data_IF_232427255697
#
_entry.id   IF_232427255697
#
_cell.length_a   1.000
_cell.length_b   1.000
_cell.length_c   1.000
_cell.angle_alpha   90.00
_cell.angle_beta   90.00
_cell.angle_gamma   90.00
#
_symmetry.space_group_name_H-M   'P 1'
#
loop_
_entity.id
_entity.type
_entity.pdbx_description
1 polymer ?
#
# COMPACT_ATOMS: atom_id res chain seq x y z
N UNK A 1 55.54 -36.61 -36.70
CA UNK A 1 55.45 -36.73 -35.37
C UNK A 1 54.59 -35.47 -34.72
N UNK A 2 53.35 -35.60 -34.42
CA UNK A 2 53.21 -35.14 -32.82
C UNK A 2 51.31 -36.07 -33.13
N UNK A 3 50.96 -36.64 -32.28
CA UNK A 3 50.34 -37.09 -31.27
C UNK A 3 49.35 -36.35 -30.33
N UNK A 4 48.33 -35.73 -31.02
CA UNK A 4 47.23 -35.54 -29.47
C UNK A 4 45.86 -35.76 -29.13
N UNK A 5 46.26 -37.16 -28.86
CA UNK A 5 45.34 -37.87 -27.40
C UNK A 5 43.58 -37.52 -27.36
N UNK A 6 42.87 -37.83 -27.25
CA UNK A 6 41.42 -37.75 -26.98
C UNK A 6 41.38 -37.96 -25.21
N UNK A 7 40.06 -36.90 -24.72
CA UNK A 7 39.96 -36.88 -23.81
C UNK A 7 38.47 -37.33 -24.14
N UNK A 8 37.81 -38.26 -23.72
CA UNK A 8 37.78 -38.73 -22.50
C UNK A 8 36.35 -38.58 -22.22
N UNK A 9 35.11 -39.82 -22.22
CA UNK A 9 34.38 -39.96 -21.79
C UNK A 9 33.97 -39.75 -20.24
N UNK A 10 34.16 -39.19 -19.35
CA UNK A 10 33.24 -39.70 -17.73
C UNK A 10 32.36 -40.36 -17.89
N UNK A 11 31.90 -41.49 -17.61
CA UNK A 11 30.61 -41.88 -17.24
C UNK A 11 30.79 -42.13 -15.83
N UNK A 12 30.50 -41.28 -14.81
CA UNK A 12 29.62 -41.73 -13.25
C UNK A 12 28.96 -42.53 -13.67
N UNK A 13 28.93 -43.55 -13.27
CA UNK A 13 28.07 -44.87 -13.08
C UNK A 13 26.98 -44.87 -11.70
N UNK A 14 25.55 -44.90 -12.48
CA UNK A 14 24.44 -45.24 -11.14
C UNK A 14 24.12 -46.92 -11.28
N UNK A 15 24.76 -47.74 -10.41
CA UNK A 15 24.32 -49.03 -10.34
C UNK A 15 22.82 -48.98 -10.65
N UNK A 16 21.97 -49.45 -11.57
CA UNK A 16 20.63 -50.79 -11.08
C UNK A 16 21.00 -51.85 -11.28
N UNK A 17 20.85 -52.37 -10.12
CA UNK A 17 20.35 -53.72 -9.53
C UNK A 17 19.47 -54.34 -10.69
N UNK A 18 20.69 -55.28 -11.78
CA UNK A 18 19.24 -55.46 -12.98
C UNK A 18 18.82 -57.52 -12.07
N UNK A 19 17.97 -57.16 -11.71
CA UNK A 19 17.20 -58.43 -10.75
C UNK A 19 16.66 -58.78 -12.85
N UNK A 20 17.10 -60.05 -13.36
CA UNK A 20 16.66 -61.05 -13.95
C UNK A 20 15.77 -61.88 -13.85
N UNK A 21 14.48 -61.80 -13.81
CA UNK A 21 13.32 -62.41 -13.94
C UNK A 21 13.61 -63.14 -15.31
N UNK A 22 13.44 -64.08 -15.23
CA UNK A 22 13.40 -65.38 -17.08
C UNK A 22 12.17 -65.26 -16.99
N UNK A 23 11.62 -64.70 -18.20
CA UNK A 23 9.72 -65.18 -18.49
C UNK A 23 10.38 -65.60 -19.84
N UNK A 24 9.28 -67.10 -19.96
CA UNK A 24 9.23 -67.99 -20.87
C UNK A 24 8.30 -67.30 -22.11
N UNK A 25 8.54 -68.23 -23.39
CA UNK A 25 7.78 -67.29 -24.59
C UNK A 25 6.56 -67.69 -24.51
N UNK A 26 5.70 -66.51 -24.99
CA UNK A 26 4.47 -66.88 -25.36
C UNK A 26 4.41 -65.93 -26.58
N UNK A 27 4.01 -66.35 -27.40
CA UNK A 27 3.56 -65.29 -28.88
C UNK A 27 2.14 -65.08 -28.81
N UNK A 28 2.13 -63.54 -28.25
CA UNK A 28 1.26 -62.37 -28.79
C UNK A 28 1.82 -61.45 -28.53
N UNK A 29 2.70 -60.82 -28.93
CA UNK A 29 3.77 -59.41 -28.71
C UNK A 29 2.95 -58.31 -28.73
N UNK A 30 2.63 -57.82 -27.74
CA UNK A 30 2.09 -56.20 -27.46
C UNK A 30 3.04 -55.90 -26.77
N UNK A 31 3.91 -55.11 -27.41
CA UNK A 31 5.06 -53.96 -27.08
C UNK A 31 4.33 -52.91 -26.60
N UNK A 32 5.14 -52.67 -25.31
CA UNK A 32 4.25 -51.81 -24.68
C UNK A 32 4.21 -50.30 -25.01
N UNK A 33 3.02 -49.58 -25.72
CA UNK A 33 3.26 -48.20 -26.13
C UNK A 33 3.67 -47.30 -25.75
N UNK A 34 5.18 -46.66 -26.15
CA UNK A 34 5.56 -45.64 -25.73
C UNK A 34 4.45 -44.55 -25.50
N UNK A 35 3.89 -44.34 -25.89
CA UNK A 35 2.58 -43.12 -25.72
C UNK A 35 1.92 -42.91 -24.34
N UNK A 36 2.04 -44.39 -24.04
CA UNK A 36 1.06 -44.40 -22.34
C UNK A 36 2.07 -43.80 -21.07
N UNK A 37 3.38 -44.25 -21.68
CA UNK A 37 4.08 -43.24 -20.84
C UNK A 37 4.34 -41.57 -20.35
N UNK A 38 4.03 -41.46 -21.96
CA UNK A 38 3.94 -39.88 -22.22
C UNK A 38 2.59 -39.27 -21.74
N UNK A 39 1.45 -39.58 -22.34
CA UNK A 39 0.28 -38.99 -21.72
C UNK A 39 0.19 -38.81 -20.52
N UNK A 40 0.57 -39.52 -19.28
CA UNK A 40 0.51 -39.06 -17.98
C UNK A 40 0.92 -38.00 -17.93
N UNK A 41 2.42 -38.31 -17.97
CA UNK A 41 3.77 -36.52 -17.99
C UNK A 41 2.85 -36.13 -18.41
N UNK A 42 3.04 -35.47 -19.89
CA UNK A 42 2.36 -34.42 -20.83
C UNK A 42 0.74 -33.78 -19.92
N UNK A 43 -0.17 -34.55 -19.56
CA UNK A 43 -1.54 -33.87 -19.06
C UNK A 43 -0.67 -33.54 -17.58
N UNK A 44 -0.19 -34.03 -16.84
CA UNK A 44 0.40 -33.38 -15.30
C UNK A 44 1.56 -31.84 -15.39
N UNK A 45 2.41 -31.98 -16.41
CA UNK A 45 3.13 -30.77 -16.91
C UNK A 45 2.13 -29.51 -17.69
N UNK A 46 1.42 -30.12 -18.50
CA UNK A 46 0.77 -29.52 -19.01
C UNK A 46 -0.54 -28.12 -17.73
N UNK A 47 -0.65 -29.04 -16.66
CA UNK A 47 -1.55 -28.69 -16.07
C UNK A 47 -1.08 -27.86 -15.03
N UNK A 48 0.05 -27.93 -14.57
CA UNK A 48 1.57 -27.50 -13.32
C UNK A 48 1.84 -26.11 -14.60
N UNK A 49 1.71 -25.87 -15.87
CA UNK A 49 1.90 -24.60 -16.54
C UNK A 49 1.13 -23.69 -16.31
N UNK A 50 -0.13 -24.67 -16.89
CA UNK A 50 -0.91 -23.50 -16.42
C UNK A 50 -1.08 -22.55 -15.49
N UNK A 51 -0.83 -23.59 -14.07
CA UNK A 51 -0.79 -22.91 -12.78
C UNK A 51 0.44 -21.79 -12.30
N UNK A 52 1.54 -22.13 -13.30
CA UNK A 52 2.60 -21.57 -13.35
C UNK A 52 2.87 -20.02 -13.94
N UNK A 53 2.34 -20.32 -14.84
CA UNK A 53 2.44 -19.22 -15.74
C UNK A 53 0.74 -18.38 -16.79
N UNK A 54 -0.42 -19.30 -16.01
CA UNK A 54 -1.03 -19.15 -17.02
C UNK A 54 -1.79 -19.77 -18.38
N UNK A 55 -0.49 -20.34 -19.17
CA UNK A 55 -0.81 -20.88 -19.84
C UNK A 55 0.09 -21.96 -20.25
N UNK A 56 -0.41 -22.88 -21.08
CA UNK A 56 0.69 -24.49 -21.21
C UNK A 56 1.22 -24.55 -22.54
N UNK A 57 2.81 -23.75 -22.41
CA UNK A 57 3.80 -23.37 -22.93
C UNK A 57 4.47 -24.54 -23.79
N UNK A 58 4.30 -26.03 -22.80
CA UNK A 58 4.47 -27.46 -23.47
C UNK A 58 3.89 -27.90 -25.09
N UNK A 59 2.89 -27.33 -25.00
CA UNK A 59 1.93 -27.80 -26.46
C UNK A 59 2.71 -27.19 -27.43
N UNK A 60 3.07 -28.19 -28.31
CA UNK A 60 3.93 -27.58 -29.82
C UNK A 60 3.00 -27.25 -31.13
N UNK A 61 3.39 -26.98 -31.77
CA UNK A 61 2.77 -26.71 -33.42
C UNK A 61 2.82 -27.84 -33.78
N UNK A 62 1.76 -28.75 -33.82
CA UNK A 62 2.40 -30.20 -34.96
C UNK A 62 1.96 -30.02 -36.47
N UNK A 63 1.49 -28.65 -36.94
CA UNK A 63 1.39 -28.63 -38.31
C UNK A 63 2.32 -27.81 -38.79
N UNK A 64 2.95 -26.99 -38.03
CA UNK A 64 3.82 -25.99 -38.81
C UNK A 64 5.27 -26.62 -38.07
N UNK A 65 5.67 -27.50 -37.20
CA UNK A 65 6.88 -28.00 -36.34
C UNK A 65 7.48 -26.98 -36.35
N UNK A 66 7.47 -25.66 -35.99
CA UNK A 66 8.20 -24.82 -35.38
C UNK A 66 8.96 -24.88 -34.25
N UNK A 67 9.85 -25.07 -33.64
CA UNK A 67 10.96 -25.46 -32.39
C UNK A 67 11.23 -24.00 -32.60
N UNK A 68 11.26 -23.60 -30.89
CA UNK A 68 11.81 -22.15 -30.28
C UNK A 68 13.32 -22.33 -30.47
N UNK A 69 13.72 -21.02 -31.26
CA UNK A 69 15.24 -20.72 -31.49
C UNK A 69 16.16 -19.79 -30.63
N UNK A 70 17.30 -19.34 -30.47
CA UNK A 70 18.04 -18.11 -29.91
C UNK A 70 17.11 -16.65 -30.51
N UNK A 71 17.11 -16.68 -31.92
CA UNK A 71 16.53 -15.60 -32.76
C UNK A 71 14.86 -15.60 -33.16
N UNK A 72 14.77 -16.98 -32.59
CA UNK A 72 13.05 -16.48 -31.89
C UNK A 72 12.51 -17.55 -31.22
N UNK A 73 12.74 -17.06 -30.15
CA UNK A 73 12.32 -17.91 -29.05
C UNK A 73 10.68 -18.15 -28.77
N UNK A 74 9.93 -17.17 -29.44
CA UNK A 74 8.63 -17.46 -28.95
C UNK A 74 7.40 -17.45 -30.43
N UNK A 75 7.27 -18.83 -30.40
CA UNK A 75 7.16 -19.27 -31.44
C UNK A 75 5.44 -20.33 -31.64
N UNK A 76 4.83 -20.09 -30.39
CA UNK A 76 3.83 -20.49 -29.69
C UNK A 76 2.76 -19.38 -29.43
N UNK A 77 1.54 -19.23 -29.71
CA UNK A 77 0.77 -18.40 -29.21
C UNK A 77 0.56 -18.37 -27.70
N UNK A 78 1.12 -19.55 -27.08
CA UNK A 78 1.03 -19.55 -25.52
C UNK A 78 2.28 -18.77 -24.86
N UNK A 79 3.57 -19.09 -25.71
CA UNK A 79 4.50 -18.39 -25.22
C UNK A 79 4.85 -16.68 -25.71
N UNK A 80 3.80 -16.45 -26.87
CA UNK A 80 3.78 -14.97 -27.57
C UNK A 80 3.68 -14.22 -25.98
N UNK A 81 1.88 -15.09 -25.61
CA UNK A 81 1.52 -14.38 -24.33
C UNK A 81 2.14 -14.66 -22.99
N UNK A 82 2.60 -15.45 -22.48
CA UNK A 82 3.40 -15.63 -21.37
C UNK A 82 4.50 -14.40 -21.76
N UNK A 83 5.49 -14.26 -22.37
CA UNK A 83 6.03 -13.58 -23.19
C UNK A 83 5.50 -12.03 -23.02
N UNK A 84 4.43 -11.29 -23.65
CA UNK A 84 3.82 -10.15 -23.48
C UNK A 84 3.25 -9.76 -21.81
N UNK A 85 2.78 -10.54 -20.78
CA UNK A 85 2.95 -10.58 -19.36
C UNK A 85 4.21 -10.23 -18.57
N UNK A 86 5.05 -11.05 -19.17
CA UNK A 86 6.66 -10.64 -18.78
C UNK A 86 7.28 -9.66 -19.04
N UNK A 87 6.71 -8.83 -19.95
CA UNK A 87 7.73 -8.37 -21.24
C UNK A 87 8.26 -6.95 -20.22
N UNK A 88 9.09 -6.05 -20.21
CA UNK A 88 9.60 -4.73 -19.63
C UNK A 88 8.66 -3.68 -20.46
N UNK A 89 7.80 -4.02 -21.25
CA UNK A 89 6.81 -3.00 -22.15
C UNK A 89 5.44 -3.33 -21.74
N UNK A 90 5.40 -4.76 -20.78
CA UNK A 90 4.10 -5.26 -20.69
C UNK A 90 3.71 -4.64 -19.44
N UNK A 91 2.90 -5.17 -18.56
CA UNK A 91 2.13 -4.81 -17.31
C UNK A 91 3.69 -5.45 -16.26
N UNK A 92 4.32 -6.42 -16.37
CA UNK A 92 4.77 -6.75 -14.81
C UNK A 92 6.01 -5.56 -14.49
N UNK A 93 6.61 -4.27 -15.37
CA UNK A 93 7.15 -3.36 -14.63
C UNK A 93 6.74 -2.65 -13.78
N UNK A 94 4.91 -2.34 -13.85
CA UNK A 94 3.66 -1.93 -12.96
C UNK A 94 4.09 -2.30 -11.74
N UNK A 95 4.17 -3.81 -11.73
CA UNK A 95 4.17 -4.89 -10.13
C UNK A 95 5.34 -4.49 -9.34
N UNK A 96 4.52 -4.78 -7.92
CA UNK A 96 6.08 -4.92 -6.97
C UNK A 96 7.37 -5.08 -7.09
N UNK A 97 8.50 -5.48 -6.85
CA UNK A 97 9.50 -5.80 -7.05
C UNK A 97 9.61 -7.48 -6.43
N UNK A 98 8.90 -7.52 -5.42
CA UNK A 98 8.20 -9.38 -4.49
C UNK A 98 7.31 -10.01 -5.62
N UNK A 99 6.24 -9.37 -6.24
CA UNK A 99 5.19 -10.22 -7.18
C UNK A 99 6.33 -10.29 -8.29
N UNK A 100 7.24 -9.26 -8.47
CA UNK A 100 7.90 -9.60 -10.14
C UNK A 100 8.51 -11.10 -9.42
N UNK A 101 9.18 -11.06 -8.44
CA UNK A 101 10.65 -11.90 -8.00
C UNK A 101 9.59 -13.28 -8.42
N UNK A 102 7.97 -13.08 -7.80
CA UNK A 102 7.40 -14.32 -7.60
C UNK A 102 7.12 -15.19 -8.96
N UNK A 103 6.87 -13.93 -9.67
CA UNK A 103 6.91 -14.45 -11.15
C UNK A 103 8.09 -15.26 -11.62
N UNK A 104 9.16 -14.38 -11.55
CA UNK A 104 10.58 -14.92 -12.16
C UNK A 104 10.66 -16.41 -11.36
N UNK A 105 10.54 -16.74 -10.22
CA UNK A 105 10.33 -18.23 -9.46
C UNK A 105 9.60 -19.01 -9.73
N UNK A 106 7.96 -18.19 -10.60
CA UNK A 106 7.19 -19.23 -11.70
C UNK A 106 7.83 -19.88 -12.67
N UNK A 107 8.58 -18.81 -13.73
CA UNK A 107 9.16 -19.29 -15.00
C UNK A 107 10.58 -20.19 -14.30
N UNK A 108 11.00 -20.29 -13.61
CA UNK A 108 12.20 -20.82 -12.94
C UNK A 108 11.69 -22.88 -12.52
N UNK A 109 10.88 -22.58 -12.02
CA UNK A 109 9.70 -23.74 -11.60
C UNK A 109 9.22 -24.54 -13.01
N UNK A 110 8.34 -23.84 -13.91
CA UNK A 110 8.08 -23.41 -15.22
C UNK A 110 9.11 -24.55 -16.41
N UNK A 111 10.40 -23.71 -16.37
CA UNK A 111 11.87 -24.65 -16.99
C UNK A 111 12.26 -25.92 -16.35
N UNK A 112 11.80 -26.50 -15.09
CA UNK A 112 12.02 -27.67 -14.14
C UNK A 112 11.50 -28.54 -14.59
N UNK A 113 10.22 -28.10 -14.84
CA UNK A 113 9.03 -29.14 -15.39
C UNK A 113 9.15 -29.60 -16.57
N UNK A 114 10.09 -28.22 -17.48
CA UNK A 114 9.64 -28.33 -18.61
C UNK A 114 11.29 -29.39 -19.07
N UNK A 115 12.75 -29.33 -18.26
CA UNK A 115 13.20 -30.32 -18.46
C UNK A 115 12.83 -31.69 -17.90
N UNK A 116 12.21 -31.77 -16.80
CA UNK A 116 11.63 -33.45 -16.84
C UNK A 116 11.15 -33.64 -17.92
N UNK A 117 9.89 -33.46 -18.58
CA UNK A 117 9.11 -33.75 -19.06
C UNK A 117 10.07 -33.99 -20.37
N UNK A 118 11.10 -33.03 -20.85
CA UNK A 118 12.43 -33.81 -22.12
C UNK A 118 12.71 -34.95 -21.14
N UNK A 119 13.31 -35.12 -20.22
CA UNK A 119 13.96 -36.34 -19.64
C UNK A 119 12.96 -37.80 -20.19
N UNK A 120 11.59 -37.32 -20.10
CA UNK A 120 10.63 -38.67 -20.03
C UNK A 120 10.49 -39.09 -21.54
N UNK A 121 10.95 -38.02 -22.57
CA UNK A 121 11.28 -37.86 -23.90
C UNK A 121 11.58 -39.15 -24.66
N UNK A 122 13.30 -38.39 -23.92
CA UNK A 122 14.49 -38.98 -24.20
C UNK A 122 14.77 -40.35 -23.70
N UNK A 123 13.66 -40.69 -22.56
CA UNK A 123 13.59 -42.17 -22.11
C UNK A 123 12.70 -43.32 -22.96
N UNK A 124 11.73 -42.43 -23.31
CA UNK A 124 10.88 -43.18 -24.35
C UNK A 124 11.29 -43.55 -26.04
N UNK A 125 12.35 -42.93 -26.08
CA UNK A 125 12.87 -42.60 -27.04
C UNK A 125 14.34 -43.78 -27.45
N UNK A 126 15.00 -43.51 -26.31
CA UNK A 126 15.67 -44.81 -26.02
C UNK A 126 15.05 -46.11 -25.42
N UNK A 127 13.88 -46.05 -25.09
CA UNK A 127 13.00 -47.50 -24.85
C UNK A 127 12.99 -47.83 -26.40
N UNK A 128 11.88 -46.73 -27.51
CA UNK A 128 11.96 -47.35 -28.44
C UNK A 128 13.10 -47.94 -29.72
N UNK A 129 14.39 -47.69 -29.21
CA UNK A 129 15.51 -47.48 -29.75
C UNK A 129 15.82 -49.29 -29.95
N UNK A 130 15.61 -49.40 -28.54
CA UNK A 130 15.88 -50.93 -28.03
C UNK A 130 15.21 -51.65 -28.12
N UNK A 131 13.54 -51.35 -28.68
CA UNK A 131 13.06 -52.41 -28.96
C UNK A 131 11.99 -52.69 -27.70
N UNK A 132 12.25 -51.93 -26.48
CA UNK A 132 11.09 -52.17 -25.40
C UNK A 132 10.06 -51.53 -25.41
N UNK A 133 9.68 -50.57 -26.29
CA UNK A 133 8.29 -49.87 -26.18
C UNK A 133 8.04 -49.81 -28.04
N UNK A 134 6.65 -49.51 -28.53
CA UNK A 134 6.41 -48.95 -29.58
C UNK A 134 5.92 -47.87 -29.80
N UNK A 135 5.51 -47.27 -30.74
CA UNK A 135 4.12 -46.51 -30.81
C UNK A 135 3.47 -46.76 -32.05
N UNK A 136 1.94 -46.65 -31.77
CA UNK A 136 1.52 -47.28 -32.96
C UNK A 136 1.60 -47.07 -33.92
N UNK A 137 1.43 -46.08 -34.54
CA UNK A 137 2.02 -45.40 -36.03
C UNK A 137 3.15 -44.75 -36.30
N UNK A 138 3.42 -44.51 -37.49
CA UNK A 138 4.69 -43.52 -37.72
C UNK A 138 4.07 -41.88 -37.33
N UNK A 139 2.93 -41.44 -37.82
CA UNK A 139 2.91 -40.68 -37.17
C UNK A 139 2.73 -39.84 -35.67
N UNK A 140 2.18 -40.94 -34.68
CA UNK A 140 2.90 -41.07 -33.49
C UNK A 140 4.43 -40.64 -33.07
N UNK A 141 5.37 -41.59 -33.73
CA UNK A 141 6.31 -41.54 -33.57
C UNK A 141 6.85 -40.07 -34.14
N UNK A 142 6.69 -39.12 -35.03
CA UNK A 142 6.92 -37.91 -35.44
C UNK A 142 6.08 -36.78 -34.71
N UNK A 143 5.21 -36.87 -34.35
CA UNK A 143 4.49 -36.40 -33.25
C UNK A 143 5.50 -36.22 -31.94
N UNK A 144 5.97 -36.94 -31.60
CA UNK A 144 6.56 -37.71 -30.06
C UNK A 144 7.93 -36.40 -31.12
N UNK A 145 8.60 -36.67 -31.70
CA UNK A 145 9.64 -36.08 -32.43
C UNK A 145 9.17 -34.58 -32.04
N UNK A 146 8.51 -33.68 -32.74
CA UNK A 146 8.03 -32.69 -32.98
C UNK A 146 8.46 -31.91 -31.28
N UNK A 147 7.45 -32.81 -30.27
CA UNK A 147 7.23 -31.95 -29.21
C UNK A 147 8.34 -32.09 -27.82
N UNK A 148 9.25 -33.46 -28.24
CA UNK A 148 10.85 -33.15 -27.60
C UNK A 148 11.75 -32.17 -28.33
N UNK A 149 11.43 -31.95 -29.86
CA UNK A 149 12.64 -30.85 -30.25
C UNK A 149 11.61 -29.31 -29.72
N UNK A 150 10.57 -29.42 -29.51
CA UNK A 150 10.00 -28.34 -28.99
C UNK A 150 10.38 -27.66 -27.38
N UNK A 151 10.39 -28.97 -26.80
CA UNK A 151 10.76 -28.97 -25.26
C UNK A 151 12.26 -28.66 -25.42
N UNK A 152 12.94 -28.75 -25.70
CA UNK A 152 14.31 -28.83 -26.02
C UNK A 152 14.50 -27.40 -25.91
N UNK A 153 14.15 -26.53 -27.22
CA UNK A 153 14.10 -25.29 -27.79
C UNK A 153 13.32 -24.59 -26.48
N UNK A 154 12.21 -24.94 -25.92
CA UNK A 154 11.81 -24.30 -24.55
C UNK A 154 12.64 -23.99 -23.71
N UNK A 155 13.49 -24.68 -23.22
CA UNK A 155 14.12 -25.21 -22.12
C UNK A 155 15.31 -24.20 -22.49
N UNK A 156 15.93 -24.21 -24.31
CA UNK A 156 17.60 -23.67 -24.55
C UNK A 156 17.63 -22.18 -24.63
N UNK A 157 16.08 -21.82 -25.04
CA UNK A 157 16.05 -20.50 -25.43
C UNK A 157 14.84 -19.99 -24.94
N UNK A 158 13.48 -20.53 -25.08
CA UNK A 158 12.46 -19.60 -24.32
C UNK A 158 12.34 -19.18 -22.89
N UNK A 159 12.76 -20.02 -22.19
CA UNK A 159 12.82 -19.99 -20.69
C UNK A 159 13.43 -18.65 -20.28
N UNK A 160 15.28 -19.52 -20.55
CA UNK A 160 16.28 -18.27 -20.12
C UNK A 160 15.54 -16.85 -20.94
N UNK A 161 14.98 -16.33 -21.89
CA UNK A 161 14.36 -15.25 -22.95
C UNK A 161 13.23 -14.57 -21.69
N UNK A 162 12.29 -15.65 -21.57
CA UNK A 162 11.65 -14.91 -20.26
C UNK A 162 11.69 -14.50 -18.82
N UNK A 163 12.42 -15.25 -18.23
CA UNK A 163 13.57 -14.84 -17.40
C UNK A 163 14.57 -13.83 -17.34
N UNK A 164 15.06 -13.42 -18.52
CA UNK A 164 15.92 -11.70 -18.68
C UNK A 164 14.68 -10.60 -18.96
N UNK A 165 13.39 -10.88 -19.83
CA UNK A 165 12.68 -10.25 -19.54
C UNK A 165 12.18 -9.78 -18.31
N UNK A 166 11.90 -10.78 -17.04
CA UNK A 166 11.07 -10.67 -15.81
C UNK A 166 12.72 -9.72 -15.01
N UNK A 167 14.11 -10.28 -15.13
CA UNK A 167 14.43 -9.23 -14.48
C UNK A 167 14.87 -8.28 -14.85
N UNK A 168 14.60 -8.04 -16.23
CA UNK A 168 14.70 -6.25 -16.66
C UNK A 168 13.20 -5.23 -16.45
N UNK A 169 12.33 -6.17 -16.02
CA UNK A 169 11.08 -5.55 -15.93
C UNK A 169 11.01 -5.56 -14.15
N UNK A 170 11.94 -6.43 -13.32
CA UNK A 170 12.16 -6.11 -12.06
C UNK A 170 13.12 -5.05 -11.68
N UNK A 171 14.07 -4.91 -12.89
CA UNK A 171 15.08 -3.57 -12.44
C UNK A 171 14.54 -2.01 -13.02
N UNK A 172 13.32 -2.13 -13.64
CA UNK A 172 12.65 -0.89 -14.24
C UNK A 172 11.72 -0.98 -12.65
N UNK A 173 10.85 -1.86 -11.87
CA UNK A 173 10.27 -1.68 -10.97
C UNK A 173 10.67 -0.94 -9.83
N UNK A 174 12.69 -1.68 -9.72
CA UNK A 174 13.46 -0.84 -8.46
C UNK A 174 13.55 0.73 -9.20
N UNK A 175 13.64 1.31 -10.13
CA UNK A 175 13.85 2.30 -10.08
C UNK A 175 12.53 3.52 -10.67
N UNK A 176 11.39 2.78 -10.91
CA UNK A 176 10.57 3.16 -10.36
C UNK A 176 10.26 3.87 -8.86
N UNK A 177 10.27 2.47 -8.09
CA UNK A 177 10.13 2.97 -7.00
C UNK A 177 10.90 3.92 -5.87
N UNK A 178 12.39 3.41 -6.41
CA UNK A 178 13.06 4.52 -5.89
C UNK A 178 12.47 5.73 -6.40
N UNK A 179 12.67 6.63 -7.54
CA UNK A 179 12.18 7.74 -8.27
C UNK A 179 11.00 8.46 -7.41
N UNK A 180 9.64 7.53 -6.62
CA UNK A 180 8.78 7.56 -6.17
C UNK A 180 9.19 8.00 -4.77
N UNK A 181 9.81 7.02 -3.94
CA UNK A 181 10.59 7.60 -2.37
C UNK A 181 11.19 8.87 -2.96
N UNK A 182 11.81 9.48 -3.72
CA UNK A 182 12.79 10.30 -3.84
C UNK A 182 11.53 11.60 -3.86
N UNK A 183 10.30 11.24 -4.80
CA UNK A 183 9.45 12.29 -5.23
C UNK A 183 8.42 12.57 -4.01
N UNK A 184 8.20 11.55 -3.26
CA UNK A 184 7.15 11.69 -1.84
C UNK A 184 8.60 12.49 -0.69
N UNK A 185 9.51 12.43 -0.70
CA UNK A 185 10.24 13.10 -0.16
C UNK A 185 10.61 13.57 -0.01
N UNK A 186 10.46 14.38 -1.57
CA UNK A 186 10.50 16.24 -1.96
C UNK A 186 9.39 16.67 -1.51
N UNK A 187 8.12 15.95 -1.85
CA UNK A 187 6.85 17.10 -1.12
C UNK A 187 7.01 17.15 -0.24
N UNK A 188 7.13 16.14 0.95
CA UNK A 188 7.15 16.23 2.47
C UNK A 188 8.28 17.19 2.80
N UNK A 189 9.44 17.90 2.27
CA UNK A 189 10.09 18.66 1.83
C UNK A 189 9.58 20.08 2.03
N UNK A 190 8.64 20.06 0.67
CA UNK A 190 8.14 20.90 0.24
C UNK A 190 6.81 21.21 1.17
N UNK A 191 6.20 20.35 1.78
CA UNK A 191 4.99 20.67 2.58
C UNK A 191 5.37 21.31 3.95
N UNK A 192 6.37 20.46 4.70
CA UNK A 192 7.07 20.92 6.05
C UNK A 192 7.72 22.84 5.69
N UNK A 193 7.91 23.17 4.03
CA UNK A 193 8.54 24.54 3.67
C UNK A 193 6.81 25.37 3.73
N UNK A 194 6.27 24.99 3.30
CA UNK A 194 5.25 26.16 3.34
C UNK A 194 4.18 25.81 4.74
N UNK A 195 4.19 24.89 5.54
CA UNK A 195 4.09 24.78 7.09
C UNK A 195 4.85 26.24 7.62
N UNK A 196 6.29 26.35 7.90
CA UNK A 196 7.03 27.35 7.70
C UNK A 196 6.62 28.39 7.28
N UNK A 197 6.89 29.03 6.09
CA UNK A 197 6.18 30.07 5.48
C UNK A 197 4.45 30.41 6.27
N UNK A 198 3.65 29.39 6.22
CA UNK A 198 2.32 29.94 7.17
C UNK A 198 2.41 30.29 8.89
N UNK A 199 3.55 29.70 9.21
CA UNK A 199 4.11 30.17 10.48
C UNK A 199 4.54 31.60 10.60
N UNK A 200 5.50 31.36 9.54
CA UNK A 200 6.21 33.01 9.50
C UNK A 200 5.36 34.15 8.94
N UNK A 201 4.36 33.99 8.71
CA UNK A 201 3.33 34.63 8.02
C UNK A 201 2.05 35.28 9.15
N UNK A 202 2.14 33.98 9.98
CA UNK A 202 1.45 33.63 11.32
C UNK A 202 2.26 34.80 12.13
N UNK A 203 3.31 34.57 12.11
CA UNK A 203 4.36 35.15 13.30
C UNK A 203 4.46 36.90 12.54
N UNK A 204 4.54 37.05 11.42
CA UNK A 204 4.10 38.29 11.07
C UNK A 204 2.89 39.00 11.67
N UNK A 205 1.66 38.38 11.26
CA UNK A 205 0.75 38.99 12.26
C UNK A 205 0.10 39.19 13.22
N UNK A 206 1.56 38.55 13.99
CA UNK A 206 1.26 38.75 15.40
C UNK A 206 1.65 40.35 16.29
N UNK A 207 1.94 41.43 15.17
CA UNK A 207 2.82 42.36 16.00
C UNK A 207 1.72 43.14 16.38
N UNK A 208 0.75 43.57 16.43
CA UNK A 208 -0.13 44.23 16.97
C UNK A 208 -1.33 43.27 17.84
N UNK A 209 -1.37 43.15 19.12
CA UNK A 209 -2.61 42.47 19.49
C UNK A 209 -3.96 43.16 19.79
N UNK A 210 -5.11 42.71 19.67
CA UNK A 210 -6.43 43.12 19.24
C UNK A 210 -7.43 42.39 20.59
N UNK A 211 -6.84 41.69 21.41
CA UNK A 211 -7.80 40.73 22.64
C UNK A 211 -6.66 40.97 23.57
N UNK A 212 -7.39 41.12 24.76
CA UNK A 212 -6.49 40.44 25.92
C UNK A 212 -7.25 39.77 26.61
N UNK A 213 -6.98 38.64 27.38
CA UNK A 213 -7.94 37.64 28.28
C UNK A 213 -7.57 37.92 29.13
N UNK A 214 -7.59 37.83 30.44
CA UNK A 214 -6.69 38.18 31.91
C UNK A 214 -7.71 36.94 32.85
N UNK A 215 -7.27 36.12 33.75
CA UNK A 215 -7.85 35.10 34.44
C UNK A 215 -7.72 36.01 35.76
N UNK A 216 -8.71 36.54 36.33
CA UNK A 216 -9.12 36.90 37.34
C UNK A 216 -8.87 36.20 38.40
N UNK A 217 -9.72 34.89 38.56
CA UNK A 217 -9.47 34.12 39.77
C UNK A 217 -10.10 32.70 39.25
N UNK A 218 -8.76 31.48 40.04
CA UNK A 218 -9.54 30.31 39.93
C UNK A 218 -9.54 29.70 41.14
N UNK A 219 -10.41 29.11 41.45
CA UNK A 219 -10.69 28.06 42.56
C UNK A 219 -11.24 26.63 42.48
N UNK A 220 -11.08 26.09 41.26
CA UNK A 220 -10.94 24.42 41.26
C UNK A 220 -11.87 24.00 40.56
N UNK A 221 -13.65 25.09 40.92
CA UNK A 221 -14.54 24.76 40.54
C UNK A 221 -15.28 26.61 39.55
N UNK A 222 -14.98 27.31 39.72
CA UNK A 222 -14.95 28.57 38.90
C UNK A 222 -14.15 29.01 38.30
N UNK A 223 -14.47 29.96 37.43
CA UNK A 223 -13.16 30.44 36.13
C UNK A 223 -13.99 31.83 36.43
N UNK A 224 -13.04 32.80 36.62
CA UNK A 224 -13.60 34.57 36.41
C UNK A 224 -12.19 35.37 35.62
N UNK A 225 -12.56 35.43 34.57
CA UNK A 225 -11.33 36.10 33.69
C UNK A 225 -12.27 37.47 33.18
N UNK A 226 -11.26 38.32 32.41
CA UNK A 226 -11.14 39.72 31.83
C UNK A 226 -11.15 39.64 30.77
N UNK A 227 -12.21 40.11 29.66
CA UNK A 227 -11.39 40.14 28.46
C UNK A 227 -11.76 41.82 27.92
N UNK A 228 -10.45 42.43 27.62
CA UNK A 228 -10.20 43.59 26.97
C UNK A 228 -9.94 43.81 25.75
N UNK A 229 -10.79 44.66 24.60
CA UNK A 229 -10.46 44.53 23.29
C UNK A 229 -9.24 45.52 23.16
N UNK A 230 -8.07 45.76 22.76
CA UNK A 230 -7.15 46.38 22.60
C UNK A 230 -7.61 46.61 21.08
N UNK A 231 -8.12 46.85 20.38
CA UNK A 231 -8.25 47.25 18.71
C UNK A 231 -8.44 48.78 19.20
N UNK A 232 -8.14 49.44 18.11
CA UNK A 232 -8.12 50.89 18.08
C UNK A 232 -9.92 51.14 17.34
N UNK A 233 -10.40 50.35 16.99
CA UNK A 233 -11.67 50.48 16.30
C UNK A 233 -12.59 48.92 16.21
N UNK A 234 -14.28 49.39 16.12
CA UNK A 234 -15.16 48.41 16.08
C UNK A 234 -15.02 47.50 17.95
N UNK A 235 -16.33 47.30 17.41
CA UNK A 235 -16.86 45.96 18.89
C UNK A 235 -16.80 44.78 18.81
N UNK A 236 -15.97 44.21 20.21
CA UNK A 236 -16.16 42.75 20.03
C UNK A 236 -16.84 42.04 20.23
N UNK A 237 -17.76 40.88 20.24
CA UNK A 237 -18.91 40.56 20.06
C UNK A 237 -18.71 39.40 20.75
N UNK A 238 -18.64 38.98 22.32
CA UNK A 238 -18.44 37.08 22.85
C UNK A 238 -19.84 36.75 22.05
N UNK A 239 -20.05 35.08 21.35
CA UNK A 239 -20.92 34.30 21.33
C UNK A 239 -21.04 33.92 22.39
N UNK A 240 -21.39 33.39 23.71
CA UNK A 240 -21.81 33.04 24.46
C UNK A 240 -23.38 32.73 24.57
N UNK A 241 -23.39 31.30 24.85
CA UNK A 241 -25.16 30.51 25.36
C UNK A 241 -25.16 31.28 26.46
N UNK A 242 -25.90 32.77 26.37
CA UNK A 242 -26.50 32.79 27.99
C UNK A 242 -27.51 31.91 28.25
N UNK A 243 -27.53 31.91 29.62
CA UNK A 243 -29.01 31.55 30.85
C UNK A 243 -29.89 31.69 30.13
N UNK A 244 -30.34 30.75 28.91
CA UNK A 244 -32.06 31.03 28.69
C UNK A 244 -32.94 29.58 28.77
N UNK A 245 -33.49 29.93 30.04
CA UNK A 245 -34.56 28.72 30.40
C UNK A 245 -35.93 29.43 29.68
N UNK A 246 -36.48 28.32 28.87
CA UNK A 246 -37.57 28.21 27.98
C UNK A 246 -38.79 27.26 28.75
N UNK A 247 -39.90 27.55 29.28
CA UNK A 247 -41.00 27.02 29.19
C UNK A 247 -41.80 25.99 28.41
N UNK A 248 -41.49 24.95 28.48
CA UNK A 248 -41.80 23.78 27.37
C UNK A 248 -43.96 24.00 27.50
N UNK A 249 -44.50 23.83 26.38
CA UNK A 249 -46.16 23.77 26.07
C UNK A 249 -46.80 22.67 27.61
N UNK A 250 -45.97 22.10 28.07
CA UNK A 250 -46.19 20.71 28.91
C UNK A 250 -45.58 21.71 30.12
N UNK A 251 -45.34 22.79 30.24
CA UNK A 251 -44.96 23.28 31.79
C UNK A 251 -43.31 23.24 31.93
N UNK A 252 -43.22 22.30 31.77
CA UNK A 252 -41.30 22.10 31.97
C UNK A 252 -40.58 22.89 31.56
N UNK A 253 -39.80 23.61 32.54
CA UNK A 253 -38.45 24.33 32.21
C UNK A 253 -37.17 23.39 32.20
N UNK A 254 -36.84 23.81 30.66
CA UNK A 254 -35.59 23.26 30.08
C UNK A 254 -34.35 24.28 29.78
N UNK A 255 -33.39 23.71 30.64
CA UNK A 255 -32.01 24.43 30.91
C UNK A 255 -31.23 23.82 29.49
N UNK A 256 -30.61 24.52 28.83
CA UNK A 256 -29.72 24.56 27.47
C UNK A 256 -28.68 25.28 28.70
N UNK A 257 -27.89 24.51 29.48
CA UNK A 257 -26.59 24.71 30.02
C UNK A 257 -25.60 24.56 29.27
N UNK A 258 -25.03 24.16 28.17
CA UNK A 258 -24.14 23.89 27.22
C UNK A 258 -23.72 25.89 26.93
N UNK A 259 -22.38 25.86 27.53
CA UNK A 259 -21.36 27.03 27.22
C UNK A 259 -20.49 26.48 25.85
N UNK A 260 -20.53 27.69 25.41
CA UNK A 260 -19.61 27.26 23.62
C UNK A 260 -17.88 27.58 24.49
N UNK A 261 -17.77 28.39 25.41
CA UNK A 261 -16.56 28.23 26.07
C UNK A 261 -15.77 26.74 26.14
N UNK A 262 -15.04 26.17 25.67
CA UNK A 262 -14.14 25.14 25.98
C UNK A 262 -12.83 25.49 26.81
N UNK A 263 -13.30 24.78 27.95
CA UNK A 263 -11.46 24.48 28.71
C UNK A 263 -10.74 23.35 28.53
N UNK A 264 -9.75 23.28 28.63
CA UNK A 264 -9.03 22.23 28.26
C UNK A 264 -8.36 22.21 29.40
N UNK A 265 -7.87 20.91 30.34
CA UNK A 265 -6.92 20.43 31.21
C UNK A 265 -5.33 20.68 30.49
N UNK A 266 -4.26 20.26 31.53
CA UNK A 266 -2.80 20.12 31.45
C UNK A 266 -2.87 18.64 30.50
N UNK A 267 -3.67 17.71 30.68
CA UNK A 267 -3.56 16.54 30.12
C UNK A 267 -4.11 16.41 28.87
N UNK A 268 -5.30 17.38 28.23
CA UNK A 268 -5.55 17.53 26.99
C UNK A 268 -7.36 17.20 27.13
N UNK A 269 -7.81 16.52 28.11
CA UNK A 269 -8.89 16.73 28.81
C UNK A 269 -10.01 17.90 28.49
N UNK A 270 -11.48 18.05 27.80
CA UNK A 270 -12.27 18.93 27.47
C UNK A 270 -12.72 19.04 29.17
N UNK A 271 -13.13 20.03 29.48
CA UNK A 271 -13.57 20.45 30.98
C UNK A 271 -15.05 20.94 30.49
N UNK A 272 -16.10 19.94 31.09
CA UNK A 272 -17.65 20.55 30.39
C UNK A 272 -18.02 21.98 31.74
N UNK A 273 -18.23 23.29 30.67
CA UNK A 273 -18.41 23.68 31.26
C UNK A 273 -19.80 24.45 31.55
N UNK A 274 -20.41 24.88 33.31
CA UNK A 274 -22.11 25.61 33.25
C UNK A 274 -22.28 26.64 32.98
N UNK A 275 -22.96 27.18 31.89
CA UNK A 275 -22.92 28.54 31.70
C UNK A 275 -21.95 29.53 31.76
N UNK A 276 -22.69 30.90 31.75
CA UNK A 276 -21.86 31.72 31.78
C UNK A 276 -22.45 33.33 31.80
N UNK A 277 -21.97 34.38 32.83
CA UNK A 277 -22.16 35.35 33.11
C UNK A 277 -21.31 36.29 33.39
N UNK A 278 -21.86 37.41 33.13
CA UNK A 278 -20.69 38.97 33.09
C UNK A 278 -21.32 39.46 34.26
N UNK A 279 -20.11 39.84 34.64
CA UNK A 279 -19.58 40.27 36.48
C UNK A 279 -19.83 41.93 36.39
N UNK A 280 -21.19 41.92 36.09
CA UNK A 280 -20.85 43.90 36.08
C UNK A 280 -22.38 44.56 36.17
N UNK A 281 -22.70 45.83 36.33
CA UNK A 281 -24.65 46.25 35.62
C UNK A 281 -24.79 47.02 34.51
N UNK A 282 -24.57 45.73 33.71
CA UNK A 282 -25.04 45.47 31.98
C UNK A 282 -26.49 45.34 32.35
N UNK A 283 -27.59 46.33 31.72
CA UNK A 283 -29.04 45.95 31.34
C UNK A 283 -28.72 46.06 29.83
N UNK A 284 -28.07 45.51 29.23
CA UNK A 284 -28.01 45.32 28.02
C UNK A 284 -28.66 43.71 27.08
N UNK A 285 -29.59 43.70 25.98
CA UNK A 285 -29.80 42.53 25.45
C UNK A 285 -29.05 42.22 24.57
N UNK A 286 -27.77 42.46 24.46
CA UNK A 286 -26.29 42.33 23.54
C UNK A 286 -25.11 42.71 24.00
N UNK A 287 -24.81 41.77 24.27
CA UNK A 287 -22.93 41.62 24.68
C UNK A 287 -22.07 41.84 23.69
N UNK A 288 -21.61 43.56 23.73
CA UNK A 288 -21.10 44.01 23.13
C UNK A 288 -19.76 44.49 23.93
N UNK A 289 -18.15 44.84 23.23
CA UNK A 289 -17.18 44.97 24.23
C UNK A 289 -16.49 45.76 23.22
N UNK A 290 -16.65 47.93 23.65
CA UNK A 290 -16.20 48.44 22.70
C UNK A 290 -14.20 48.66 23.02
N UNK A 291 -13.85 49.12 21.98
CA UNK A 291 -12.54 49.68 21.91
C UNK A 291 -11.87 49.80 23.02
N UNK A 292 -10.97 49.65 23.85
CA UNK A 292 -10.16 49.18 25.08
C UNK A 292 -11.35 49.52 26.24
N UNK A 293 -12.27 49.02 26.42
CA UNK A 293 -13.36 48.13 27.15
C UNK A 293 -12.66 46.80 27.80
N UNK A 294 -12.94 46.59 29.18
CA UNK A 294 -12.34 45.44 29.97
C UNK A 294 -13.96 45.22 30.87
N UNK A 295 -14.36 43.85 30.45
CA UNK A 295 -15.69 42.92 30.91
C UNK A 295 -15.04 41.68 31.95
N UNK A 296 -15.79 41.68 32.58
CA UNK A 296 -15.50 40.43 33.39
C UNK A 296 -16.29 39.23 33.05
N UNK A 297 -15.92 38.42 33.41
CA UNK A 297 -17.13 36.90 33.18
C UNK A 297 -16.56 35.50 34.23
N UNK A 298 -17.55 35.16 34.60
CA UNK A 298 -17.14 34.17 35.46
C UNK A 298 -18.44 32.64 34.65
N UNK A 299 -17.89 31.44 34.74
CA UNK A 299 -18.16 30.19 33.93
C UNK A 299 -17.91 29.23 35.52
N UNK A 300 -18.52 27.89 35.36
CA UNK A 300 -18.44 27.19 36.43
C UNK A 300 -17.89 26.12 35.75
N UNK A 301 -17.26 25.37 36.44
CA UNK A 301 -17.14 23.57 35.84
C UNK A 301 -17.43 22.60 36.50
N UNK A 302 -17.89 22.00 35.81
CA UNK A 302 -18.79 20.82 36.41
C UNK A 302 -18.14 19.97 37.23
N UNK A 303 -17.14 19.43 36.79
CA UNK A 303 -15.97 19.00 37.25
C UNK A 303 -15.00 19.06 38.44
N UNK A 304 -14.78 19.29 39.41
CA UNK A 304 -13.73 19.72 40.03
C UNK A 304 -12.37 19.72 39.59
N UNK A 305 -11.57 20.53 39.41
CA UNK A 305 -10.30 20.36 39.14
C UNK A 305 -8.93 20.93 40.02
N UNK A 306 -8.27 20.82 40.39
CA UNK A 306 -7.17 21.40 41.36
C UNK A 306 -6.82 22.64 40.75
N UNK A 307 -7.14 23.88 41.44
CA UNK A 307 -6.88 25.14 41.49
C UNK A 307 -5.57 25.20 41.06
N UNK A 308 -4.77 24.88 40.91
CA UNK A 308 -3.44 24.70 40.61
C UNK A 308 -2.94 24.08 39.41
N UNK A 309 -4.12 23.61 38.50
CA UNK A 309 -4.34 23.33 37.18
C UNK A 309 -3.65 24.01 35.66
N UNK A 310 -2.86 23.35 35.07
CA UNK A 310 -2.52 24.76 34.25
C UNK A 310 -4.52 24.27 33.43
N UNK A 311 -4.99 25.19 32.88
CA UNK A 311 -5.75 25.38 31.87
C UNK A 311 -5.65 25.87 30.34
N UNK A 312 -6.71 25.78 29.33
CA UNK A 312 -6.52 26.36 27.99
C UNK A 312 -7.98 26.52 27.95
N UNK A 313 -7.90 28.07 27.52
CA UNK A 313 -9.17 28.41 27.00
C UNK A 313 -9.58 28.33 25.24
N UNK A 314 -10.78 28.09 25.09
CA UNK A 314 -11.37 28.05 23.52
C UNK A 314 -11.93 29.46 23.79
N UNK A 315 -11.61 30.47 23.53
CA UNK A 315 -12.68 31.38 23.41
C UNK A 315 -13.92 32.00 21.87
N UNK A 316 -14.80 31.78 22.37
CA UNK A 316 -16.07 31.76 21.08
C UNK A 316 -16.55 33.16 21.08
N UNK A 317 -15.72 34.22 20.36
CA UNK A 317 -15.75 35.40 20.24
C UNK A 317 -16.30 36.01 18.37
N UNK A 318 -16.88 36.59 18.17
CA UNK A 318 -17.15 37.35 16.95
C UNK A 318 -16.11 38.02 17.16
N UNK A 319 -14.87 38.22 16.55
CA UNK A 319 -14.28 39.57 16.36
C UNK A 319 -13.89 39.77 15.67
N UNK A 320 -13.73 40.93 15.10
CA UNK A 320 -13.32 41.99 13.64
C UNK A 320 -12.99 41.13 12.47
N UNK A 321 -13.91 40.77 11.50
CA UNK A 321 -13.85 39.93 10.42
C UNK A 321 -13.89 38.40 10.46
N UNK A 322 -13.76 37.94 11.46
CA UNK A 322 -13.92 36.17 11.12
C UNK A 322 -14.51 35.79 12.06
N UNK A 323 -15.34 34.52 11.61
CA UNK A 323 -16.33 33.90 11.77
C UNK A 323 -15.89 32.62 12.81
N UNK A 324 -14.32 32.47 13.21
CA UNK A 324 -13.27 31.69 13.93
C UNK A 324 -13.38 31.74 15.10
N UNK A 325 -13.63 30.91 16.22
CA UNK A 325 -13.24 31.07 17.46
C UNK A 325 -11.80 30.68 17.83
N UNK A 326 -11.07 31.19 18.73
CA UNK A 326 -9.27 31.41 18.92
C UNK A 326 -9.16 30.85 20.53
N UNK A 327 -7.89 30.15 20.11
CA UNK A 327 -7.41 29.30 21.40
C UNK A 327 -6.36 29.90 22.34
N UNK A 328 -6.85 30.44 23.56
CA UNK A 328 -5.69 30.66 24.40
C UNK A 328 -4.62 29.19 25.29
N UNK A 329 -3.63 29.65 24.98
CA UNK A 329 -3.06 28.52 26.28
C UNK A 329 -2.11 29.44 27.14
N UNK A 330 -2.68 29.15 28.78
CA UNK A 330 -1.96 30.36 29.93
C UNK A 330 -1.40 29.66 31.19
N UNK A 331 -0.18 29.84 30.85
CA UNK A 331 0.27 29.20 32.39
C UNK A 331 0.65 29.99 33.35
N UNK A 332 0.39 31.30 32.98
CA UNK A 332 0.69 32.50 34.11
C UNK A 332 -0.57 33.90 33.57
N UNK A 333 -1.46 33.29 34.27
CA UNK A 333 -2.88 34.33 34.51
C UNK A 333 -2.90 35.79 33.64
N UNK A 334 -2.47 35.36 32.67
CA UNK A 334 -2.59 36.63 31.61
C UNK A 334 -2.68 35.82 30.17
N UNK A 335 -3.30 35.35 29.12
CA UNK A 335 -2.77 35.81 27.88
C UNK A 335 -3.46 36.47 26.68
N UNK A 336 -2.73 36.87 25.82
CA UNK A 336 -3.17 37.79 24.76
C UNK A 336 -3.28 37.48 23.35
N UNK A 337 -4.26 37.70 22.51
CA UNK A 337 -5.03 36.82 21.56
C UNK A 337 -4.77 38.17 20.63
N UNK A 338 -4.64 37.84 18.74
CA UNK A 338 -4.76 38.36 18.06
C UNK A 338 -6.16 38.23 17.56
N UNK A 339 -7.01 39.22 17.30
CA UNK A 339 -8.09 38.79 16.19
C UNK A 339 -7.49 39.33 14.76
N UNK A 340 -7.43 38.48 14.01
CA UNK A 340 -6.49 38.43 12.62
C UNK A 340 -7.37 39.75 11.62
N UNK A 341 -7.04 40.77 11.75
CA UNK A 341 -7.43 41.68 10.83
C UNK A 341 -6.89 41.30 9.13
N UNK A 342 -8.19 41.60 8.16
CA UNK A 342 -7.89 41.52 6.73
C UNK A 342 -7.96 42.64 6.16
#
# INVERSE_FOLDING_TARGET
MKNRTSKGLVISGLSSILSLIAVTSAHAGNTPNCSDVLAGNKTAVSQKMTVLLGEDITTSNLVTTVVPTEDNPFVTEALVSVANDVSPNGPLPNKTPEEIAKVRANIEKAGLEVSKLQGTFEIAFVSLIDGHCQFSTNTLTTHAKIDFDHLEGLAAFSIPALLAMADESYNMAKTRVAEEKVKEEEAIREQQRQEELAVAAAAARYQDPNVLVKIEKFDGANVTFSVTNLGTEGELQPNFNTFRAYQTQQGKLVYKSESLLNLVDDKGNDLITVGIAEIGSGNGSTLTIAPGESRQFITSIRSEVSPESELRLKFPAKALSTDDAFTLSFTDNVAMATASVN
#
